data_IF_033381284468
#
_entry.id   IF_033381284468
#
_cell.length_a   1.000
_cell.length_b   1.000
_cell.length_c   1.000
_cell.angle_alpha   90.00
_cell.angle_beta   90.00
_cell.angle_gamma   90.00
#
_symmetry.space_group_name_H-M   'P 1'
#
loop_
_entity.id
_entity.type
_entity.pdbx_description
1 polymer ?
#
# COMPACT_ATOMS: atom_id res chain seq x y z
N UNK A 1 -1.28 3.18 3.62
CA UNK A 1 -2.22 2.97 2.61
C UNK A 1 -3.06 3.78 1.59
N UNK A 2 -4.00 3.78 1.00
CA UNK A 2 -4.85 4.35 1.01
C UNK A 2 -4.58 4.41 -1.08
N UNK A 3 -4.57 5.22 -1.70
CA UNK A 3 -4.60 6.68 -1.11
C UNK A 3 -6.18 7.14 0.03
N UNK A 4 -6.05 8.19 1.02
CA UNK A 4 -7.30 8.84 1.12
C UNK A 4 -7.38 7.93 2.51
N UNK A 5 -6.65 7.08 2.99
CA UNK A 5 -7.05 5.86 4.19
C UNK A 5 -5.69 6.24 5.78
N UNK A 6 -6.74 7.10 6.25
CA UNK A 6 -5.71 7.28 7.76
C UNK A 6 -4.46 6.40 8.44
N UNK A 7 -3.93 6.71 9.07
CA UNK A 7 -2.55 5.78 9.03
C UNK A 7 -2.76 4.49 10.60
N UNK A 8 -4.26 4.45 11.20
CA UNK A 8 -4.75 3.62 11.96
C UNK A 8 -4.13 2.68 11.86
N UNK A 9 -4.66 2.00 11.13
CA UNK A 9 -4.03 0.16 10.69
C UNK A 9 -2.79 0.24 10.82
N UNK A 10 -2.04 0.93 10.42
CA UNK A 10 -0.41 0.96 10.25
C UNK A 10 -0.14 1.33 11.55
N UNK A 11 -0.40 2.38 12.16
CA UNK A 11 0.22 2.65 13.09
C UNK A 11 -0.17 2.04 14.20
N UNK A 12 -1.38 1.02 14.58
CA UNK A 12 -1.71 0.62 15.53
C UNK A 12 -0.96 -0.77 15.64
N UNK A 13 -0.87 -1.46 13.66
CA UNK A 13 -0.01 -2.26 14.43
C UNK A 13 1.57 -2.54 14.82
N UNK A 14 2.23 -1.61 14.17
CA UNK A 14 3.35 -1.26 14.09
C UNK A 14 4.18 -0.37 15.45
N UNK A 15 3.12 0.28 16.61
CA UNK A 15 3.64 1.09 17.38
C UNK A 15 4.10 0.32 18.37
N UNK A 16 4.19 -1.06 18.79
CA UNK A 16 4.96 -1.73 19.70
C UNK A 16 6.46 -1.73 19.45
N UNK A 17 6.65 -1.65 17.94
CA UNK A 17 8.03 -1.78 17.52
C UNK A 17 8.98 -0.43 18.80
N UNK A 18 8.28 0.25 19.28
CA UNK A 18 8.55 1.46 20.44
C UNK A 18 9.39 0.55 21.45
N UNK A 19 8.58 -0.33 22.12
CA UNK A 19 9.32 -1.39 22.68
C UNK A 19 10.15 -2.13 22.37
N UNK A 20 10.87 -2.42 21.09
CA UNK A 20 12.23 -2.96 20.46
C UNK A 20 13.42 -1.65 20.58
N UNK A 21 12.86 -0.76 21.03
CA UNK A 21 13.47 0.66 21.03
C UNK A 21 13.93 1.72 19.09
N UNK A 22 13.11 1.67 18.85
CA UNK A 22 13.07 2.34 17.93
C UNK A 22 11.91 3.29 17.87
N UNK A 23 12.25 4.72 17.54
CA UNK A 23 11.25 5.85 17.30
C UNK A 23 9.91 5.26 15.94
N UNK A 24 9.10 5.09 16.42
CA UNK A 24 7.82 4.63 14.90
C UNK A 24 7.69 6.17 15.35
N UNK A 25 7.10 6.70 13.49
CA UNK A 25 6.41 8.17 13.09
C UNK A 25 5.40 7.59 12.38
N UNK A 26 4.44 7.64 12.23
CA UNK A 26 2.91 7.11 11.51
C UNK A 26 2.64 8.66 11.62
N UNK A 27 1.74 9.32 10.67
CA UNK A 27 1.13 10.54 10.06
C UNK A 27 -0.09 10.21 9.62
N UNK A 28 -1.10 11.04 9.49
CA UNK A 28 -2.11 10.94 8.69
C UNK A 28 -2.08 11.49 7.37
N UNK A 29 -1.83 11.83 6.30
CA UNK A 29 -1.55 12.51 5.13
C UNK A 29 -2.49 13.24 4.47
N UNK A 30 -2.17 14.79 4.08
CA UNK A 30 -2.88 15.29 3.68
C UNK A 30 -4.13 14.47 2.78
N UNK A 31 -5.47 15.22 3.38
CA UNK A 31 -6.89 14.84 2.86
C UNK A 31 -7.20 13.94 3.47
N UNK A 32 -6.33 13.18 4.55
CA UNK A 32 -7.09 11.99 5.45
C UNK A 32 -6.60 12.21 7.37
N UNK A 33 -7.50 11.18 8.18
CA UNK A 33 -7.72 11.36 9.40
C UNK A 33 -7.85 12.81 9.86
N UNK A 34 -6.62 13.08 10.93
CA UNK A 34 -6.48 14.49 11.41
C UNK A 34 -5.73 15.81 10.53
N UNK A 35 -4.96 14.81 9.15
CA UNK A 35 -4.53 16.10 8.64
C UNK A 35 -5.68 17.24 7.84
N UNK A 36 -5.17 18.19 7.56
CA UNK A 36 -5.67 19.34 6.32
C UNK A 36 -6.78 18.50 5.36
N UNK A 37 -7.99 18.42 5.28
CA UNK A 37 -8.66 18.28 3.97
C UNK A 37 -9.25 18.87 3.09
N UNK A 38 -8.50 19.53 2.19
CA UNK A 38 -8.38 20.65 1.39
C UNK A 38 -9.82 19.75 -0.11
N UNK A 39 -10.19 21.08 -0.66
CA UNK A 39 -11.28 20.49 -1.61
C UNK A 39 -10.41 20.84 -3.02
N UNK A 40 -9.21 20.43 -3.05
CA UNK A 40 -8.34 20.54 -4.42
C UNK A 40 -7.61 19.64 -5.14
N UNK A 41 -8.33 18.83 -5.91
CA UNK A 41 -8.26 17.77 -6.73
C UNK A 41 -6.57 17.64 -7.51
N UNK A 42 -6.06 19.27 -7.34
CA UNK A 42 -4.56 19.10 -8.05
C UNK A 42 -3.47 18.71 -7.02
N UNK A 43 -3.94 18.52 -5.64
CA UNK A 43 -3.15 18.17 -4.74
C UNK A 43 -2.82 16.66 -4.47
N UNK A 44 -3.67 15.77 -5.62
CA UNK A 44 -3.89 14.49 -5.26
C UNK A 44 -2.40 14.09 -5.95
N UNK A 45 -1.26 13.87 -6.10
CA UNK A 45 -0.38 13.63 -7.01
C UNK A 45 0.54 12.73 -5.91
N UNK A 46 1.35 11.75 -6.26
CA UNK A 46 2.73 11.21 -5.44
C UNK A 46 3.62 11.72 -5.07
N UNK A 47 3.89 12.88 -6.16
CA UNK A 47 4.98 13.89 -5.63
C UNK A 47 4.41 14.95 -4.59
N UNK A 48 3.42 14.99 -4.53
CA UNK A 48 3.45 16.01 -3.34
C UNK A 48 3.25 15.19 -2.02
N UNK A 49 2.88 14.03 -2.25
CA UNK A 49 3.28 13.07 -1.26
C UNK A 49 4.61 12.61 -0.62
N UNK A 50 5.70 12.55 -2.21
CA UNK A 50 7.05 12.46 -1.52
C UNK A 50 6.98 13.43 -0.92
N UNK A 51 6.74 14.84 -1.15
CA UNK A 51 7.41 15.85 -0.20
C UNK A 51 6.90 16.29 1.03
N UNK A 52 5.59 15.76 1.26
CA UNK A 52 5.12 15.72 2.28
C UNK A 52 5.80 15.19 3.28
N UNK A 53 6.14 13.69 3.04
CA UNK A 53 7.32 12.77 3.61
C UNK A 53 8.70 13.30 4.25
N UNK A 54 9.23 13.94 3.69
CA UNK A 54 10.07 14.89 3.69
C UNK A 54 9.83 15.56 4.13
N UNK A 55 9.14 16.88 4.59
CA UNK A 55 8.79 18.09 5.10
C UNK A 55 8.15 17.15 6.88
N UNK A 56 7.44 16.45 7.29
CA UNK A 56 7.44 15.19 8.03
C UNK A 56 8.68 14.53 8.63
N UNK A 57 9.69 14.20 7.83
CA UNK A 57 10.65 13.80 8.38
C UNK A 57 11.87 14.84 9.47
N UNK A 58 11.90 16.09 8.08
CA UNK A 58 12.51 16.86 8.53
C UNK A 58 11.78 17.82 10.02
N UNK A 59 10.36 18.11 9.96
CA UNK A 59 9.78 18.72 10.75
C UNK A 59 9.94 18.22 12.67
N UNK A 60 10.20 16.83 12.64
CA UNK A 60 10.49 15.85 13.32
C UNK A 60 11.50 15.20 13.78
N UNK A 61 12.97 16.08 13.15
CA UNK A 61 14.80 15.77 13.38
C UNK A 61 14.08 14.36 12.94
N UNK A 62 14.08 13.47 12.18
CA UNK A 62 14.13 12.27 12.19
C UNK A 62 15.75 11.54 11.65
N UNK A 63 16.69 12.87 11.28
CA UNK A 63 17.85 12.21 10.26
C UNK A 63 17.52 11.17 9.49
N UNK A 64 18.86 9.76 9.62
CA UNK A 64 18.38 9.05 8.45
C UNK A 64 17.72 8.33 8.99
N UNK A 65 16.83 7.76 8.24
CA UNK A 65 15.14 7.00 8.87
C UNK A 65 15.23 5.49 8.63
N UNK A 66 14.58 4.27 8.58
CA UNK A 66 14.42 3.06 7.97
C UNK A 66 13.22 3.24 7.52
N UNK A 67 12.56 3.37 6.09
CA UNK A 67 11.55 3.74 5.31
C UNK A 67 10.78 2.79 5.40
N UNK A 68 9.40 3.25 5.86
CA UNK A 68 8.40 1.24 5.50
C UNK A 68 7.42 2.39 4.66
N UNK A 69 6.74 1.29 3.74
CA UNK A 69 5.16 1.86 2.51
C UNK A 69 4.57 0.70 2.76
N UNK A 70 3.47 0.76 2.53
CA UNK A 70 2.21 -0.54 2.74
C UNK A 70 1.48 -0.23 1.61
N UNK A 71 0.84 -0.74 0.48
CA UNK A 71 -0.15 -0.60 -0.29
C UNK A 71 0.41 1.01 -1.12
N UNK A 72 -0.04 2.07 -1.19
CA UNK A 72 0.00 3.25 -1.51
C UNK A 72 1.49 3.87 -1.00
N UNK A 73 1.34 3.31 0.23
CA UNK A 73 2.62 3.90 0.93
C UNK A 73 4.21 3.42 -0.07
N UNK A 74 4.05 2.22 -0.95
CA UNK A 74 5.16 1.82 -1.42
C UNK A 74 5.40 2.68 -2.99
N UNK A 75 4.28 3.05 -3.58
CA UNK A 75 4.41 4.08 -4.52
C UNK A 75 5.03 5.23 -3.74
N UNK A 76 4.40 5.74 -2.71
CA UNK A 76 5.15 6.63 -2.04
C UNK A 76 6.37 6.41 -1.63
N UNK A 77 7.10 5.21 -1.26
CA UNK A 77 8.70 4.95 -0.39
C UNK A 77 9.21 5.05 -1.66
N UNK A 78 8.94 4.23 -2.97
CA UNK A 78 9.52 4.41 -4.27
C UNK A 78 10.14 5.48 -4.74
N UNK A 79 9.29 6.57 -4.84
CA UNK A 79 9.49 7.67 -5.43
C UNK A 79 10.14 8.78 -4.30
N UNK A 80 9.91 8.36 -3.19
CA UNK A 80 10.77 9.25 -1.93
C UNK A 80 12.62 8.34 -2.26
N UNK A 81 12.98 7.30 -2.18
CA UNK A 81 13.88 7.15 -2.25
C UNK A 81 14.63 7.27 -3.34
N UNK A 82 13.84 7.16 -4.55
CA UNK A 82 14.83 7.74 -6.01
C UNK A 82 14.57 9.33 -5.66
N UNK A 83 14.27 10.08 -5.30
CA UNK A 83 14.62 11.35 -4.84
C UNK A 83 15.49 11.92 -3.58
N UNK A 84 15.36 11.46 -2.46
CA UNK A 84 16.04 11.48 -1.45
C UNK A 84 17.01 10.29 -1.05
N UNK A 85 17.89 9.71 -1.97
CA UNK A 85 18.30 8.37 -1.81
C UNK A 85 19.51 8.55 -0.18
N UNK A 86 19.89 9.60 -0.01
CA UNK A 86 20.62 9.86 1.39
C UNK A 86 19.90 9.82 2.30
N UNK A 87 18.62 9.97 2.85
CA UNK A 87 17.75 10.03 3.79
C UNK A 87 16.96 8.85 4.63
N UNK A 88 17.29 8.14 4.04
CA UNK A 88 17.02 6.43 4.40
C UNK A 88 18.33 5.53 4.19
N UNK A 89 18.30 4.67 5.42
CA UNK A 89 19.10 3.88 5.94
C UNK A 89 18.53 2.28 5.20
N UNK A 90 17.52 1.87 4.82
CA UNK A 90 16.41 0.90 4.67
C UNK A 90 15.39 0.98 4.13
N UNK A 91 14.69 -0.12 3.11
CA UNK A 91 13.27 0.37 3.06
C UNK A 91 12.66 -1.11 2.34
N UNK A 92 11.27 -0.74 3.06
CA UNK A 92 10.09 -1.73 3.33
C UNK A 92 9.32 -1.86 2.17
N UNK A 93 9.44 -2.16 1.67
CA UNK A 93 8.00 -2.16 0.45
C UNK A 93 7.07 -3.23 0.80
N UNK A 94 5.65 -3.29 1.17
CA UNK A 94 5.31 -4.07 1.81
C UNK A 94 3.60 -4.06 1.39
N UNK A 95 3.09 -5.39 0.93
CA UNK A 95 1.88 -5.37 -0.06
C UNK A 95 1.85 -3.91 -1.06
N UNK A 96 2.67 -3.75 -2.05
CA UNK A 96 2.55 -2.79 -3.24
C UNK A 96 3.35 -3.85 -4.10
N UNK A 97 2.77 -2.70 -5.49
CA UNK A 97 3.56 -2.71 -6.59
C UNK A 97 4.95 -1.76 -7.27
N UNK A 98 5.49 -1.91 -7.96
CA UNK A 98 6.60 -1.40 -9.04
C UNK A 98 6.07 -0.34 -9.81
N UNK A 99 4.78 -1.39 -10.72
CA UNK A 99 4.28 -1.30 -12.35
C UNK A 99 2.84 -1.45 -12.01
N UNK A 100 1.76 -0.36 -12.02
CA UNK A 100 0.83 -0.37 -11.99
C UNK A 100 0.07 -0.98 -13.89
N UNK A 101 0.82 -0.81 -14.87
CA UNK A 101 0.39 -1.53 -15.85
C UNK A 101 -0.26 -3.18 -15.72
N UNK A 102 1.07 -3.53 -15.09
CA UNK A 102 1.37 -4.56 -14.97
C UNK A 102 0.35 -5.28 -14.03
N UNK A 103 0.24 -5.06 -12.71
CA UNK A 103 -0.85 -4.98 -11.68
C UNK A 103 -1.96 -4.50 -12.10
N UNK A 104 -2.54 -3.89 -12.95
CA UNK A 104 -3.82 -3.86 -13.50
C UNK A 104 -4.23 -5.19 -14.78
N UNK A 105 -3.57 -6.06 -15.01
CA UNK A 105 -3.28 -6.94 -15.57
C UNK A 105 -3.62 -8.15 -14.67
N UNK A 106 -3.29 -8.31 -13.30
CA UNK A 106 -3.28 -9.24 -11.96
C UNK A 106 -4.78 -9.04 -11.54
N UNK A 107 -4.86 -7.78 -11.10
CA UNK A 107 -6.34 -7.31 -10.49
C UNK A 107 -7.70 -8.17 -11.79
N UNK A 108 -7.46 -7.78 -13.02
CA UNK A 108 -8.08 -8.12 -13.71
C UNK A 108 -8.05 -9.91 -14.10
N UNK A 109 -7.07 -10.48 -13.62
CA UNK A 109 -7.41 -11.87 -13.28
C UNK A 109 -7.97 -12.44 -12.69
N UNK A 110 -7.58 -11.19 -11.10
CA UNK A 110 -8.43 -12.26 -9.82
C UNK A 110 -9.70 -11.95 -9.89
N UNK A 111 -10.79 -10.54 -11.13
CA UNK A 111 -11.98 -10.44 -11.28
C UNK A 111 -12.22 -11.16 -11.97
N UNK A 112 -11.38 -11.97 -13.13
CA UNK A 112 -12.28 -13.03 -13.93
C UNK A 112 -12.20 -14.05 -13.17
N UNK A 113 -11.36 -14.46 -11.95
CA UNK A 113 -11.99 -15.54 -10.77
C UNK A 113 -13.41 -15.55 -10.25
N UNK A 114 -13.81 -14.66 -10.35
CA UNK A 114 -15.58 -14.25 -9.84
C UNK A 114 -16.49 -15.41 -10.88
N UNK A 115 -16.32 -15.63 -12.18
CA UNK A 115 -16.86 -15.60 -13.48
C UNK A 115 -17.36 -15.36 -14.29
N UNK A 116 -17.40 -15.56 -15.52
CA UNK A 116 -17.87 -14.59 -16.79
C UNK A 116 -18.85 -13.57 -16.57
N UNK A 117 -19.84 -14.07 -15.90
CA UNK A 117 -21.25 -13.42 -15.17
C UNK A 117 -20.88 -12.15 -14.83
N UNK A 118 -20.23 -12.59 -13.52
CA UNK A 118 -19.93 -11.55 -12.51
C UNK A 118 -19.32 -10.54 -13.03
N UNK A 119 -17.75 -10.79 -13.53
CA UNK A 119 -16.94 -9.81 -14.38
C UNK A 119 -17.82 -8.77 -15.42
N UNK A 120 -18.85 -9.93 -16.53
CA UNK A 120 -19.57 -8.73 -17.25
C UNK A 120 -20.83 -8.05 -16.43
N UNK A 121 -20.84 -8.75 -14.94
CA UNK A 121 -21.81 -7.20 -14.32
C UNK A 121 -21.43 -6.31 -13.61
N UNK A 122 -20.24 -6.48 -12.86
CA UNK A 122 -19.35 -5.34 -12.91
C UNK A 122 -18.94 -4.40 -13.99
N UNK A 123 -18.15 -4.75 -14.94
CA UNK A 123 -17.74 -4.15 -16.04
C UNK A 123 -19.14 -3.41 -16.14
N UNK A 124 -20.55 -3.51 -16.38
CA UNK A 124 -21.53 -2.82 -17.23
C UNK A 124 -21.92 -1.64 -15.37
N UNK A 125 -21.52 -1.87 -14.49
CA UNK A 125 -22.11 -0.97 -13.36
C UNK A 125 -20.50 0.01 -13.30
N UNK A 126 -19.54 -0.09 -13.66
CA UNK A 126 -18.36 1.20 -13.91
C UNK A 126 -19.00 1.33 -15.31
N UNK A 127 -19.38 0.93 -16.33
CA UNK A 127 -19.83 2.00 -17.38
C UNK A 127 -20.64 3.26 -17.04
N UNK A 128 -21.80 2.57 -16.31
CA UNK A 128 -23.26 2.90 -16.02
C UNK A 128 -22.73 4.11 -14.37
N UNK A 129 -21.88 3.85 -14.11
CA UNK A 129 -21.24 4.70 -12.47
C UNK A 129 -22.29 4.62 -11.62
N UNK A 130 -22.65 2.93 -11.45
CA UNK A 130 -23.65 2.60 -10.48
C UNK A 130 -23.22 1.35 -9.28
N UNK A 131 -21.65 2.07 -8.92
CA UNK A 131 -20.85 1.53 -7.89
C UNK A 131 -21.48 1.10 -6.33
N UNK A 132 -22.40 1.63 -6.68
CA UNK A 132 -23.16 1.59 -5.30
C UNK A 132 -24.73 0.62 -5.61
N UNK A 133 -24.56 0.14 -6.58
CA UNK A 133 -25.73 -1.29 -6.64
C UNK A 133 -25.61 -2.56 -5.62
N UNK A 134 -26.72 -3.32 -4.93
CA UNK A 134 -26.07 -4.13 -4.30
C UNK A 134 -25.35 -5.36 -4.67
N UNK A 135 -25.35 -5.67 -6.10
CA UNK A 135 -24.77 -6.58 -6.74
C UNK A 135 -23.47 -6.64 -7.22
N UNK A 136 -22.92 -5.22 -7.43
CA UNK A 136 -21.75 -4.78 -7.58
C UNK A 136 -20.82 -4.56 -6.35
N UNK A 137 -21.26 -4.00 -4.93
CA UNK A 137 -21.02 -4.50 -3.42
C UNK A 137 -21.14 -5.46 -3.03
N UNK A 138 -21.89 -6.47 -3.49
CA UNK A 138 -21.68 -7.84 -3.19
C UNK A 138 -20.36 -8.53 -4.12
N UNK A 139 -20.24 -8.17 -5.21
CA UNK A 139 -18.80 -8.94 -5.43
C UNK A 139 -17.56 -8.38 -5.28
N UNK A 140 -17.52 -6.80 -5.16
CA UNK A 140 -16.11 -6.25 -4.33
C UNK A 140 -16.29 -6.70 -2.77
N UNK A 141 -17.62 -6.77 -2.26
CA UNK A 141 -17.32 -8.11 -0.92
C UNK A 141 -16.56 -9.06 -0.83
N UNK A 142 -16.81 -9.85 -1.37
CA UNK A 142 -16.22 -11.22 -2.09
C UNK A 142 -14.96 -10.92 -2.51
N UNK A 143 -14.30 -9.66 -3.21
CA UNK A 143 -12.65 -9.76 -3.53
C UNK A 143 -11.82 -8.98 -2.08
N UNK A 144 -12.83 -8.44 -1.30
CA UNK A 144 -12.19 -8.28 -0.39
C UNK A 144 -12.06 -8.61 0.31
N UNK A 145 -12.92 -9.60 0.90
CA UNK A 145 -12.38 -11.04 2.18
C UNK A 145 -11.62 -11.65 1.63
N UNK A 146 -11.27 -12.12 0.31
CA UNK A 146 -10.19 -13.11 -0.41
C UNK A 146 -9.54 -12.22 -0.42
N UNK A 147 -8.79 -11.30 -0.85
CA UNK A 147 -7.82 -10.36 -1.12
C UNK A 147 -7.16 -9.16 -0.58
N UNK A 148 -8.11 -8.10 0.31
CA UNK A 148 -7.69 -7.66 1.00
C UNK A 148 -7.78 -7.91 2.69
N UNK A 149 -8.56 -8.21 3.32
CA UNK A 149 -8.60 -8.88 4.64
C UNK A 149 -9.56 -10.15 4.60
N UNK A 150 -8.45 -11.15 4.96
CA UNK A 150 -9.36 -12.56 4.80
C UNK A 150 -9.68 -12.92 6.47
N UNK A 151 -9.23 -12.29 6.87
CA UNK A 151 -9.77 -12.68 8.59
C UNK A 151 -11.88 -12.16 8.56
N UNK A 152 -12.13 -13.18 9.26
CA UNK A 152 -13.44 -13.14 9.20
C UNK A 152 -14.22 -11.61 10.45
N UNK A 153 -13.51 -11.47 11.04
CA UNK A 153 -13.29 -10.05 11.72
C UNK A 153 -12.45 -9.01 11.44
N UNK A 154 -12.48 -7.89 10.97
CA UNK A 154 -11.81 -7.14 10.61
C UNK A 154 -11.00 -6.12 11.48
N UNK A 155 -9.81 -6.44 12.04
CA UNK A 155 -9.43 -5.39 13.47
C UNK A 155 -10.20 -4.04 13.28
N UNK A 156 -10.38 -3.95 14.84
CA UNK A 156 -10.93 -1.96 14.65
C UNK A 156 -9.82 -0.86 14.55
N UNK A 157 -9.10 -1.20 14.56
CA UNK A 157 -7.96 -0.22 13.36
C UNK A 157 -8.07 0.01 11.72
N UNK A 158 -8.70 -1.94 11.37
CA UNK A 158 -8.82 -1.41 9.65
C UNK A 158 -10.24 -0.63 9.71
N UNK A 159 -10.85 -1.06 10.06
CA UNK A 159 -12.40 -0.64 9.88
C UNK A 159 -12.53 0.83 10.16
N UNK A 160 -11.69 1.49 11.66
CA UNK A 160 -11.98 3.18 12.04
C UNK A 160 -11.41 3.54 10.64
N UNK A 161 -10.28 3.31 9.99
CA UNK A 161 -9.63 3.76 8.87
C UNK A 161 -10.25 3.56 7.71
N UNK A 162 -11.04 2.65 7.42
CA UNK A 162 -12.21 2.71 6.47
C UNK A 162 -12.90 3.41 6.54
N UNK A 163 -13.72 3.65 7.69
CA UNK A 163 -14.99 4.23 8.07
C UNK A 163 -14.64 5.69 7.70
N UNK A 164 -13.34 6.36 8.03
CA UNK A 164 -13.21 7.66 7.87
C UNK A 164 -12.13 7.91 6.16
N UNK A 165 -12.33 7.51 5.23
CA UNK A 165 -11.39 7.04 4.15
C UNK A 165 -12.24 8.43 3.40
N UNK A 166 -11.02 8.88 3.11
CA UNK A 166 -11.21 10.13 1.91
C UNK A 166 -11.63 9.75 0.53
N UNK A 167 -12.22 9.98 0.02
CA UNK A 167 -12.67 9.45 -1.36
C UNK A 167 -12.21 10.35 -2.38
N UNK A 168 -11.62 11.82 -2.07
CA UNK A 168 -11.19 12.87 -2.67
C UNK A 168 -9.72 12.14 -3.08
N UNK A 169 -8.68 12.09 -2.37
CA UNK A 169 -7.82 11.58 -3.11
C UNK A 169 -7.56 10.39 -3.80
N UNK A 170 -8.37 9.09 -3.21
CA UNK A 170 -8.80 8.31 -3.72
C UNK A 170 -9.16 7.98 -5.17
N UNK A 171 -10.31 8.57 -5.08
CA UNK A 171 -10.78 8.38 -6.45
C UNK A 171 -9.96 9.03 -7.81
N UNK A 172 -9.20 10.05 -7.39
CA UNK A 172 -8.34 11.10 -8.05
C UNK A 172 -6.88 10.54 -8.24
N UNK A 173 -6.68 9.41 -7.39
CA UNK A 173 -5.36 8.54 -7.41
C UNK A 173 -5.31 7.76 -8.07
N UNK A 174 -6.07 6.80 -7.93
CA UNK A 174 -6.53 5.24 -7.51
C UNK A 174 -7.57 4.98 -8.71
N UNK A 175 -8.53 5.55 -8.32
CA UNK A 175 -10.14 5.40 -9.37
C UNK A 175 -11.11 5.30 -8.50
N UNK A 176 -11.76 4.14 -9.32
CA UNK A 176 -12.93 3.92 -9.12
C UNK A 176 -13.63 3.02 -8.23
N UNK A 177 -12.44 1.45 -7.58
CA UNK A 177 -12.42 0.92 -6.99
C UNK A 177 -11.15 0.18 -6.72
N UNK A 178 -10.92 -0.30 -6.07
CA UNK A 178 -9.74 -0.95 -5.46
C UNK A 178 -9.09 -2.22 -6.41
N UNK A 179 -10.00 -2.53 -7.34
CA UNK A 179 -9.96 -3.65 -8.35
C UNK A 179 -9.95 -3.06 -9.73
N UNK A 180 -9.92 -1.80 -9.95
CA UNK A 180 -9.41 -1.29 -11.09
C UNK A 180 -9.16 0.50 -11.20
N UNK A 181 -7.83 -0.03 -11.17
CA UNK A 181 -6.61 1.33 -10.61
C UNK A 181 -7.00 2.32 -12.35
N UNK A 182 -7.72 3.73 -12.24
CA UNK A 182 -8.01 4.09 -13.47
C UNK A 182 -7.98 5.94 -13.14
N UNK A 183 -7.12 5.95 -12.16
CA UNK A 183 -6.96 7.09 -11.84
C UNK A 183 -5.70 7.65 -12.06
N UNK A 184 -5.07 9.26 -11.98
CA UNK A 184 -3.53 9.14 -12.36
C UNK A 184 -2.43 8.91 -12.01
N UNK A 185 -2.54 7.49 -11.26
CA UNK A 185 -1.09 6.72 -11.16
C UNK A 185 -1.65 5.72 -12.40
N UNK A 186 -2.40 5.69 -13.20
CA UNK A 186 -2.19 4.47 -14.14
C UNK A 186 -1.21 3.70 -15.13
N UNK A 187 -0.71 5.17 -15.26
CA UNK A 187 0.38 4.83 -16.23
C UNK A 187 2.05 4.58 -15.27
N UNK A 188 1.94 4.84 -13.83
CA UNK A 188 2.96 4.82 -13.11
C UNK A 188 3.90 4.10 -13.09
N UNK A 189 5.63 3.45 -13.48
CA UNK A 189 6.05 2.69 -13.37
C UNK A 189 7.50 2.91 -13.01
N UNK A 190 8.22 1.70 -11.94
CA UNK A 190 9.45 2.46 -11.47
C UNK A 190 10.33 1.45 -11.61
N UNK A 191 9.97 0.17 -12.34
CA UNK A 191 10.49 -1.01 -12.15
C UNK A 191 11.99 -0.64 -12.65
N UNK A 192 11.67 0.45 -14.26
CA UNK A 192 12.78 0.74 -14.98
C UNK A 192 14.13 1.30 -14.20
N UNK A 193 13.61 1.92 -12.87
CA UNK A 193 14.33 2.56 -11.92
C UNK A 193 15.28 2.07 -10.84
N UNK A 194 14.46 1.14 -10.50
CA UNK A 194 14.66 0.39 -8.94
C UNK A 194 16.06 -0.40 -8.96
N UNK A 195 16.85 0.04 -9.93
CA UNK A 195 17.96 -0.43 -9.97
C UNK A 195 18.97 1.15 -9.09
N UNK A 196 18.43 1.93 -8.91
CA UNK A 196 18.66 3.37 -8.53
C UNK A 196 19.02 3.18 -6.98
N UNK A 197 18.44 2.32 -6.37
CA UNK A 197 17.46 2.30 -5.17
C UNK A 197 19.17 1.16 -4.62
N UNK A 198 19.68 2.02 -4.14
CA UNK A 198 21.31 0.81 -3.52
C UNK A 198 20.85 0.30 -2.03
N UNK A 199 20.07 1.08 -1.15
CA UNK A 199 19.94 0.88 0.70
C UNK A 199 19.31 -0.59 0.37
N UNK A 200 19.36 -1.45 1.21
CA UNK A 200 18.65 -2.52 1.69
C UNK A 200 17.43 -2.55 1.22
N UNK A 201 16.82 -3.26 0.88
CA UNK A 201 15.24 -3.43 0.91
C UNK A 201 14.00 -5.01 1.31
N UNK A 202 13.16 -4.38 2.15
CA UNK A 202 12.64 -5.78 2.35
C UNK A 202 11.59 -5.45 1.75
N UNK A 203 11.06 -6.76 0.76
CA UNK A 203 9.52 -7.32 -0.21
C UNK A 203 8.91 -7.91 0.27
N UNK A 204 7.89 -7.67 1.23
CA UNK A 204 6.53 -8.56 1.62
C UNK A 204 5.12 -8.62 0.97
N UNK A 205 4.71 -9.51 1.01
CA UNK A 205 3.36 -9.63 0.49
C UNK A 205 2.70 -10.93 0.88
N UNK A 206 1.23 -11.15 0.98
CA UNK A 206 0.49 -12.38 1.01
C UNK A 206 0.68 -12.90 0.23
N UNK A 207 0.19 -14.59 0.12
CA UNK A 207 0.10 -15.01 -0.77
C UNK A 207 -1.24 -14.93 -2.21
N UNK A 208 -1.98 -14.36 -0.96
CA UNK A 208 -3.34 -13.86 -1.61
C UNK A 208 -3.78 -12.53 -1.80
N UNK A 209 -2.62 -11.63 -1.52
CA UNK A 209 -2.77 -10.11 -2.22
C UNK A 209 -3.34 -9.92 -3.14
N UNK A 210 -4.34 -9.20 -3.22
CA UNK A 210 -4.55 -7.92 -4.78
C UNK A 210 -3.29 -7.53 -5.50
N UNK A 211 -2.54 -6.59 -4.49
CA UNK A 211 -1.00 -6.81 -5.51
C UNK A 211 -0.09 -7.81 -5.17
N UNK A 212 -0.55 -8.75 -6.30
CA UNK A 212 0.34 -10.51 -6.26
C UNK A 212 1.49 -10.37 -5.38
N UNK A 213 1.68 -11.62 -5.29
CA UNK A 213 3.22 -11.86 -5.18
C UNK A 213 3.82 -12.00 -6.52
N UNK A 214 3.00 -11.63 -7.83
CA UNK A 214 4.12 -11.38 -9.12
C UNK A 214 4.50 -10.21 -8.81
N UNK A 215 4.22 -9.24 -8.86
CA UNK A 215 4.03 -7.66 -8.87
C UNK A 215 5.17 -7.54 -7.61
N UNK A 216 5.29 -8.14 -6.22
CA UNK A 216 6.43 -8.37 -5.43
C UNK A 216 7.75 -8.86 -5.76
N UNK A 217 7.55 -9.77 -6.87
CA UNK A 217 8.39 -10.38 -7.53
C UNK A 217 9.06 -9.54 -8.26
N UNK A 218 8.75 -9.09 -8.91
CA UNK A 218 9.03 -7.96 -9.91
C UNK A 218 9.66 -6.68 -9.12
N UNK A 219 9.21 -6.51 -8.51
CA UNK A 219 9.86 -5.71 -7.60
C UNK A 219 11.19 -5.71 -7.12
N UNK A 220 11.26 -6.97 -6.85
CA UNK A 220 12.67 -7.70 -5.77
C UNK A 220 13.74 -7.91 -6.96
N UNK A 221 13.26 -8.55 -8.05
CA UNK A 221 13.93 -9.05 -8.97
C UNK A 221 14.78 -7.28 -9.94
N UNK A 222 13.98 -6.11 -9.63
CA UNK A 222 14.82 -5.03 -10.12
C UNK A 222 15.68 -4.60 -9.17
N UNK A 223 15.79 -4.67 -8.11
CA UNK A 223 16.24 -3.75 -6.68
C UNK A 223 17.82 -4.78 -6.68
N UNK A 224 19.32 -4.07 -6.59
CA UNK A 224 20.32 -4.82 -6.48
C UNK A 224 20.35 -5.16 -5.03
N UNK A 225 20.03 -4.75 -4.00
CA UNK A 225 19.85 -5.65 -2.46
C UNK A 225 18.59 -5.79 -1.89
N UNK A 226 18.00 -6.24 -2.28
CA UNK A 226 16.62 -7.16 -1.67
C UNK A 226 16.05 -8.24 -1.02
N UNK A 227 15.67 -8.51 -0.28
CA UNK A 227 15.12 -10.12 0.51
C UNK A 227 13.42 -9.58 0.01
N UNK A 228 13.19 -11.39 -0.04
CA UNK A 228 11.75 -11.30 -0.03
C UNK A 228 11.25 -11.56 0.05
N UNK A 229 9.81 -11.77 0.95
CA UNK A 229 8.45 -12.57 1.67
C UNK A 229 7.38 -12.66 1.29
N UNK A 230 7.15 -14.14 0.98
CA UNK A 230 5.58 -14.29 0.38
C UNK A 230 4.85 -14.94 1.65
N UNK A 231 3.80 -14.09 2.46
CA UNK A 231 3.30 -14.80 4.02
C UNK A 231 2.52 -16.10 3.32
N UNK A 232 2.21 -17.34 3.43
CA UNK A 232 1.32 -18.27 3.09
C UNK A 232 -0.10 -18.04 3.84
N UNK A 233 -1.43 -18.48 4.02
CA UNK A 233 -2.57 -17.72 4.48
C UNK A 233 -2.74 -16.29 4.63
N UNK A 234 -1.74 -15.18 3.92
CA UNK A 234 -2.19 -13.82 4.13
C UNK A 234 -2.40 -13.37 2.74
N UNK A 235 -3.08 -12.21 3.06
CA UNK A 235 -3.86 -11.28 1.64
C UNK A 235 -2.88 -9.95 2.02
N UNK A 236 -3.44 -8.62 1.66
CA UNK A 236 -3.22 -7.39 1.84
C UNK A 236 -2.85 -6.55 3.05
N UNK A 237 -3.52 -7.41 4.25
CA UNK A 237 -2.90 -6.95 5.47
C UNK A 237 -2.36 -7.70 5.87
N UNK A 238 -1.16 -8.32 5.38
CA UNK A 238 -0.54 -9.24 6.03
C UNK A 238 0.24 -9.33 7.64
N UNK A 239 0.25 -7.80 8.17
CA UNK A 239 0.68 -7.51 9.25
C UNK A 239 -0.69 -7.93 10.28
N UNK A 240 -1.54 -8.01 9.90
CA UNK A 240 -2.77 -8.30 10.69
C UNK A 240 -3.50 -10.00 10.84
N UNK A 241 -2.93 -10.68 9.59
CA UNK A 241 -3.35 -11.99 9.27
C UNK A 241 -2.22 -13.00 10.03
N UNK A 242 -1.63 -12.57 9.64
CA UNK A 242 -0.09 -13.21 10.52
C UNK A 242 1.01 -12.55 11.20
N UNK A 243 0.41 -11.87 11.79
CA UNK A 243 1.21 -10.82 13.17
C UNK A 243 2.99 -11.59 13.17
N UNK A 244 2.65 -12.98 13.99
CA UNK A 244 3.57 -13.04 14.76
C UNK A 244 4.39 -13.19 13.44
N UNK A 245 4.46 -13.83 12.14
CA UNK A 245 5.61 -13.90 11.21
C UNK A 245 5.98 -12.91 10.51
N UNK A 246 5.30 -12.31 10.38
CA UNK A 246 5.66 -10.93 9.48
C UNK A 246 6.09 -9.87 10.72
N UNK A 247 5.94 -9.84 11.73
CA UNK A 247 6.85 -9.11 12.52
C UNK A 247 8.43 -9.50 12.91
N UNK A 248 8.23 -10.66 12.61
CA UNK A 248 9.66 -11.48 12.82
C UNK A 248 10.87 -11.58 11.79
N UNK A 249 10.35 -11.65 10.47
CA UNK A 249 10.70 -11.03 9.51
C UNK A 249 11.44 -9.68 9.25
N UNK A 250 10.08 -8.39 9.56
CA UNK A 250 10.30 -6.82 9.44
C UNK A 250 11.34 -6.65 11.06
N UNK A 251 11.03 -7.23 12.20
CA UNK A 251 12.39 -7.03 13.15
C UNK A 251 13.27 -7.88 13.00
N UNK A 252 13.85 -8.82 12.34
CA UNK A 252 15.32 -9.00 11.58
C UNK A 252 15.74 -8.32 11.01
N UNK A 253 14.69 -8.40 9.77
CA UNK A 253 15.79 -6.86 8.51
C UNK A 253 16.03 -5.76 9.43
N UNK A 254 15.06 -5.00 10.08
CA UNK A 254 15.31 -3.59 10.85
C UNK A 254 16.52 -3.71 11.65
N UNK A 255 16.82 -4.95 12.58
CA UNK A 255 17.70 -5.21 13.67
C UNK A 255 19.21 -5.24 12.74
N UNK A 256 18.57 -6.04 11.42
CA UNK A 256 20.21 -6.22 10.88
C UNK A 256 21.09 -4.99 10.14
N UNK A 257 20.69 -3.82 10.13
CA UNK A 257 20.53 -2.92 9.91
C UNK A 257 20.45 -1.36 10.79
N UNK A 258 20.63 -1.98 12.10
CA UNK A 258 20.08 -1.37 13.43
C UNK A 258 21.78 -0.30 13.66
N UNK A 259 22.87 -0.46 13.20
CA UNK A 259 24.29 0.02 13.19
C UNK A 259 24.35 1.60 12.81
#
# INVERSE_FOLDING_TARGET
GGPGLPCDYVRDSHSWLADKGYRVVAFDQLGTGKSDRPDDNTLWTVERYVEETESVRKALDLGVVHLYGQSWGTWIGIDYALKYPQNFKTITLANGAGDIPHLASELKRIRQSLGAETEAMMQRHEAEDTLDHPEYEAAVTILNYRHVCRLDVWPDAVNRSVLDWSMGPYKTIWGSNEFSPDGNIKDWNRIPDLGRITQPALVVCGQHDHLTPACSQKMHDALPDSRIKVFENASHLSMWEVPEAYFEVLLGFLDSHRG
#
